data_IF_480949225784
#
_entry.id   IF_480949225784
#
_cell.length_a   1.000
_cell.length_b   1.000
_cell.length_c   1.000
_cell.angle_alpha   90.00
_cell.angle_beta   90.00
_cell.angle_gamma   90.00
#
_symmetry.space_group_name_H-M   'P 1'
#
loop_
_entity.id
_entity.type
_entity.pdbx_description
1 polymer ?
#
# COMPACT_ATOMS: atom_id res chain seq x y z
N UNK A 1 -2.87 -19.93 23.32
CA UNK A 1 -2.21 -20.05 22.29
C UNK A 1 -2.99 -19.65 20.42
N UNK A 2 -4.33 -20.60 19.96
CA UNK A 2 -4.56 -20.64 18.95
C UNK A 2 -5.06 -19.54 18.77
N UNK A 3 -5.94 -18.15 19.39
CA UNK A 3 -6.76 -17.28 19.56
C UNK A 3 -5.58 -16.04 19.56
N UNK A 4 -4.48 -16.23 20.17
CA UNK A 4 -3.16 -15.46 20.33
C UNK A 4 -2.42 -15.59 18.48
N UNK A 5 -2.50 -16.55 17.75
CA UNK A 5 -2.15 -16.97 16.48
C UNK A 5 -2.89 -16.07 15.54
N UNK A 6 -4.13 -16.53 15.67
CA UNK A 6 -4.96 -15.52 14.62
C UNK A 6 -4.98 -13.74 14.96
N UNK A 7 -4.92 -13.56 16.26
CA UNK A 7 -4.92 -11.90 16.03
C UNK A 7 -3.95 -11.37 15.49
N UNK A 8 -2.42 -12.09 15.69
CA UNK A 8 -0.91 -11.63 14.95
C UNK A 8 -1.29 -11.58 13.47
N UNK A 9 -2.03 -12.77 12.80
CA UNK A 9 -2.61 -13.13 11.29
C UNK A 9 -3.28 -11.65 10.83
N UNK A 10 -4.15 -11.43 11.52
CA UNK A 10 -5.08 -10.42 11.19
C UNK A 10 -4.36 -9.16 11.77
N UNK A 11 -3.61 -8.68 12.47
CA UNK A 11 -2.61 -7.53 12.53
C UNK A 11 -1.57 -7.27 11.54
N UNK A 12 -1.25 -8.50 10.62
CA UNK A 12 -0.10 -8.42 9.53
C UNK A 12 -1.45 -8.24 8.26
N UNK A 13 -1.93 -8.78 8.42
CA UNK A 13 -2.98 -8.40 7.19
C UNK A 13 -3.69 -6.89 7.21
N UNK A 14 -3.90 -6.28 8.11
CA UNK A 14 -4.64 -4.76 8.50
C UNK A 14 -3.30 -4.34 7.88
N UNK A 15 -1.81 -4.08 8.87
CA UNK A 15 -0.98 -3.61 7.93
C UNK A 15 -0.36 -3.41 6.70
N UNK A 16 -1.00 -4.98 5.93
CA UNK A 16 -0.67 -5.11 4.37
C UNK A 16 -1.29 -3.61 3.94
N UNK A 17 -2.64 -4.01 4.25
CA UNK A 17 -3.57 -3.00 3.57
C UNK A 17 -3.28 -1.29 3.89
N UNK A 18 -2.87 -0.81 5.18
CA UNK A 18 -3.32 0.24 5.00
C UNK A 18 -1.54 0.81 4.68
N UNK A 19 -0.72 0.31 4.88
CA UNK A 19 0.89 0.72 3.79
C UNK A 19 0.38 0.92 2.56
N UNK A 20 -0.38 0.67 1.92
CA UNK A 20 -0.41 0.47 0.50
C UNK A 20 -1.10 2.16 0.41
N UNK A 21 -1.97 2.21 0.95
CA UNK A 21 -3.07 3.23 1.08
C UNK A 21 -2.18 4.78 1.34
N UNK A 22 -1.46 4.51 2.57
CA UNK A 22 -0.50 5.46 2.98
C UNK A 22 0.59 5.97 1.73
N UNK A 23 0.65 4.36 1.27
CA UNK A 23 1.72 5.21 0.05
C UNK A 23 1.56 5.81 -1.20
N UNK A 24 -0.17 5.47 -1.64
CA UNK A 24 -0.42 6.05 -2.12
C UNK A 24 -1.07 7.56 -1.98
N UNK A 25 -1.21 7.77 -0.84
CA UNK A 25 -1.73 9.13 -0.38
C UNK A 25 -0.03 10.14 -0.29
N UNK A 26 1.29 9.70 0.40
CA UNK A 26 2.26 10.02 0.00
C UNK A 26 2.61 10.50 -1.53
N UNK A 27 2.57 9.94 -2.16
CA UNK A 27 2.81 10.03 -3.79
C UNK A 27 1.74 10.98 -4.24
N UNK A 28 0.25 11.03 -3.78
CA UNK A 28 -0.68 12.27 -4.18
C UNK A 28 -0.18 13.45 -3.64
N UNK A 29 0.49 13.52 -2.11
CA UNK A 29 0.56 14.58 -1.64
C UNK A 29 2.51 15.13 -2.12
N UNK A 30 3.04 14.55 -2.55
CA UNK A 30 3.65 15.04 -3.31
C UNK A 30 3.93 15.64 -5.33
N UNK A 31 2.18 15.39 -5.58
CA UNK A 31 2.63 16.03 -6.85
C UNK A 31 3.12 14.41 -7.81
N UNK A 32 3.15 13.51 -7.01
CA UNK A 32 3.29 12.32 -8.25
C UNK A 32 2.36 11.12 -8.07
N UNK A 33 1.77 11.46 -9.12
CA UNK A 33 1.19 10.01 -9.81
C UNK A 33 1.64 8.53 -10.73
N UNK A 34 1.79 7.79 -9.64
CA UNK A 34 2.65 6.38 -10.18
C UNK A 34 1.54 5.25 -10.85
N UNK A 35 1.13 5.04 -12.57
CA UNK A 35 0.50 3.51 -12.15
C UNK A 35 1.35 2.19 -12.52
N UNK A 36 0.84 1.52 -11.80
CA UNK A 36 0.94 -0.17 -11.28
C UNK A 36 0.42 -1.05 -12.35
N UNK A 37 0.78 -1.95 -12.46
CA UNK A 37 0.11 -3.08 -13.62
C UNK A 37 -0.04 -3.81 -12.78
N UNK A 38 -0.76 -4.79 -12.88
CA UNK A 38 -1.77 -5.97 -12.23
C UNK A 38 -1.19 -6.76 -11.14
N UNK A 39 0.54 -6.35 -11.37
CA UNK A 39 1.41 -7.34 -10.47
C UNK A 39 1.70 -6.49 -9.09
N UNK A 40 1.25 -5.29 -9.09
CA UNK A 40 2.21 -4.59 -8.50
C UNK A 40 3.59 -3.98 -8.79
N UNK A 41 3.77 -4.32 -10.28
CA UNK A 41 5.20 -3.32 -10.56
C UNK A 41 4.49 -2.03 -11.34
N UNK A 42 5.42 -1.35 -10.73
CA UNK A 42 5.31 0.27 -11.27
C UNK A 42 5.59 0.33 -12.45
N UNK A 43 4.65 0.76 -12.87
CA UNK A 43 4.98 1.32 -15.34
C UNK A 43 5.06 2.22 -15.29
N UNK A 44 4.54 3.67 -14.74
CA UNK A 44 5.27 5.16 -14.55
C UNK A 44 5.01 5.60 -13.78
N UNK A 45 5.63 6.91 -13.72
CA UNK A 45 5.67 7.73 -12.50
C UNK A 45 5.37 9.32 -13.00
N UNK A 46 4.73 10.38 -13.29
CA UNK A 46 4.71 11.51 -13.64
C UNK A 46 4.40 12.17 -12.25
N UNK A 47 4.73 13.42 -12.63
CA UNK A 47 4.16 14.62 -11.65
C UNK A 47 2.88 15.29 -12.19
N UNK A 48 2.22 15.45 -11.22
CA UNK A 48 0.93 16.33 -11.37
C UNK A 48 1.12 17.53 -11.42
N UNK A 49 0.96 18.19 -12.50
CA UNK A 49 0.62 20.48 -12.65
C UNK A 49 -0.22 20.28 -11.51
#
# INVERSE_FOLDING_TARGET
MRKLMLLLMLLTLISGCTAFEIANQMEKERGVECRYNKRGGVENCRYME
#
